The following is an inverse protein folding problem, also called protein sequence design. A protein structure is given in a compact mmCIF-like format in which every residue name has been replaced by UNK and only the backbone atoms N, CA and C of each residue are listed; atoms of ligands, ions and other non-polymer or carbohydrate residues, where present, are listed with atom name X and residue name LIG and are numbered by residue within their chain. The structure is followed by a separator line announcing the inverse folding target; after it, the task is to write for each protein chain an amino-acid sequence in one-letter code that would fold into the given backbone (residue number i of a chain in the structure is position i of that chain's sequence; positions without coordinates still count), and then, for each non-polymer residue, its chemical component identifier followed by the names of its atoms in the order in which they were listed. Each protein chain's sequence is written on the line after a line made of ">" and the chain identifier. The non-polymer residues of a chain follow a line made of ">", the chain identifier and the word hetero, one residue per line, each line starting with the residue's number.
data_IF_379319150033
#
_entry.id   IF_379319150033
#
_cell.length_a   1.000
_cell.length_b   1.000
_cell.length_c   1.000
_cell.angle_alpha   90.00
_cell.angle_beta   90.00
_cell.angle_gamma   90.00
#
_symmetry.space_group_name_H-M   'P 1'
#
loop_
_entity.id
_entity.type
_entity.pdbx_description
1 polymer ?
#
# COMPACT_ATOMS: atom_id res chain seq x y z
N UNK A 1 9.18 47.87 -27.64
CA UNK A 1 10.85 47.18 -27.81
C UNK A 1 10.74 46.03 -26.77
N UNK A 2 9.87 44.95 -26.79
CA UNK A 2 9.94 43.73 -26.33
C UNK A 2 11.15 42.96 -25.97
N UNK A 3 11.82 43.49 -24.99
CA UNK A 3 12.83 42.57 -24.31
C UNK A 3 12.70 41.39 -23.92
N UNK A 4 12.83 40.33 -24.82
CA UNK A 4 13.01 38.89 -24.19
C UNK A 4 14.15 38.63 -23.39
N UNK A 5 13.70 38.36 -22.47
CA UNK A 5 14.67 38.22 -20.87
C UNK A 5 15.17 36.47 -21.45
N UNK A 6 16.64 36.93 -21.83
CA UNK A 6 17.30 35.51 -22.20
C UNK A 6 17.30 34.36 -20.65
N UNK A 7 16.93 33.12 -21.19
CA UNK A 7 16.77 32.30 -19.98
C UNK A 7 18.38 31.92 -20.07
N UNK A 8 19.09 31.99 -18.59
CA UNK A 8 20.51 31.17 -18.06
C UNK A 8 20.62 29.73 -18.44
N UNK A 9 20.49 29.31 -19.06
CA UNK A 9 21.12 27.89 -19.36
C UNK A 9 22.13 27.42 -18.07
N UNK A 10 21.45 26.53 -17.63
CA UNK A 10 22.38 26.02 -16.03
C UNK A 10 24.27 25.47 -16.82
N UNK A 11 24.90 26.07 -16.43
CA UNK A 11 26.41 25.38 -16.69
C UNK A 11 26.66 24.23 -16.85
N UNK A 12 25.96 23.76 -15.65
CA UNK A 12 26.23 22.21 -15.21
C UNK A 12 25.24 21.08 -15.98
N UNK A 13 24.15 21.29 -16.36
CA UNK A 13 23.09 20.72 -17.20
C UNK A 13 23.65 19.44 -17.90
N UNK A 14 24.69 19.78 -18.78
CA UNK A 14 25.25 18.77 -19.89
C UNK A 14 26.14 17.69 -18.84
N UNK A 15 26.45 17.78 -17.88
CA UNK A 15 27.10 16.82 -17.50
C UNK A 15 26.66 15.62 -16.27
N UNK A 16 25.12 15.83 -16.11
CA UNK A 16 24.33 14.67 -15.54
C UNK A 16 23.31 14.06 -16.56
N UNK A 17 23.41 14.94 -17.52
CA UNK A 17 22.31 13.89 -18.59
C UNK A 17 23.01 12.65 -18.66
N UNK A 18 22.33 11.64 -17.83
CA UNK A 18 22.27 10.61 -18.70
C UNK A 18 21.69 8.78 -17.80
N UNK A 19 23.12 9.51 -16.76
CA UNK A 19 22.95 8.37 -15.53
C UNK A 19 21.53 8.37 -14.53
N UNK A 20 20.69 7.40 -14.84
CA UNK A 20 19.55 7.28 -13.40
C UNK A 20 20.64 7.30 -12.13
N UNK A 21 20.47 7.84 -11.13
CA UNK A 21 20.60 7.25 -10.01
C UNK A 21 20.08 6.35 -9.44
N UNK A 22 21.37 5.09 -8.61
CA UNK A 22 21.20 4.02 -8.14
C UNK A 22 19.50 4.20 -7.06
N UNK A 23 19.27 5.06 -6.21
CA UNK A 23 18.29 5.07 -5.90
C UNK A 23 16.92 5.44 -6.35
N UNK A 24 17.16 6.51 -7.96
CA UNK A 24 15.89 6.29 -8.49
C UNK A 24 15.48 4.51 -9.72
N UNK A 25 16.64 3.99 -9.58
CA UNK A 25 16.68 2.78 -10.34
C UNK A 25 16.00 1.96 -9.06
N UNK A 26 16.23 1.75 -8.12
CA UNK A 26 15.27 0.68 -6.86
C UNK A 26 14.12 1.08 -6.66
N UNK A 27 13.91 2.48 -6.62
CA UNK A 27 12.48 2.78 -6.45
C UNK A 27 11.31 2.50 -7.87
N UNK A 28 11.86 2.48 -8.99
CA UNK A 28 11.70 2.12 -10.43
C UNK A 28 11.34 0.55 -10.18
N UNK A 29 12.30 -0.53 -10.22
CA UNK A 29 12.08 -1.48 -10.02
C UNK A 29 11.47 -2.34 -9.04
N UNK A 30 10.92 -1.76 -8.17
CA UNK A 30 10.19 -2.00 -6.62
C UNK A 30 9.23 -1.89 -6.93
N UNK A 31 8.93 -0.42 -7.73
CA UNK A 31 7.19 -0.44 -8.39
C UNK A 31 6.89 -1.31 -9.47
N UNK A 32 7.81 -1.50 -10.37
CA UNK A 32 7.86 -2.45 -11.20
C UNK A 32 7.49 -3.94 -10.64
N UNK A 33 8.02 -4.35 -9.83
CA UNK A 33 7.64 -5.82 -9.09
C UNK A 33 6.67 -5.84 -8.17
N UNK A 34 5.61 -4.83 -7.94
CA UNK A 34 4.38 -4.35 -7.56
C UNK A 34 3.68 -4.38 -8.45
N UNK A 35 3.98 -3.48 -10.01
CA UNK A 35 2.36 -3.17 -10.74
C UNK A 35 2.87 -4.31 -12.18
N UNK A 36 3.58 -5.55 -11.80
CA UNK A 36 3.73 -6.15 -12.77
C UNK A 36 2.35 -6.84 -13.13
N UNK A 37 1.53 -6.99 -14.06
CA UNK A 37 0.53 -7.77 -14.41
C UNK A 37 0.17 -9.05 -14.08
N UNK A 38 1.08 -9.66 -14.47
CA UNK A 38 1.27 -11.10 -14.71
C UNK A 38 1.57 -12.04 -13.32
N UNK A 39 3.08 -11.15 -13.04
CA UNK A 39 4.08 -11.77 -12.02
C UNK A 39 4.10 -10.52 -10.75
N UNK A 40 3.30 -9.94 -10.86
CA UNK A 40 3.41 -8.68 -9.56
C UNK A 40 2.81 -9.02 -8.39
N UNK A 41 3.56 -8.50 -7.40
CA UNK A 41 2.79 -8.78 -5.82
C UNK A 41 1.42 -8.29 -5.67
N UNK A 42 0.86 -7.40 -6.37
CA UNK A 42 -0.57 -6.72 -6.43
C UNK A 42 -1.09 -7.95 -7.22
N UNK A 43 -0.89 -8.27 -8.39
CA UNK A 43 -1.67 -9.67 -8.78
C UNK A 43 -1.93 -10.86 -8.12
N UNK A 44 -0.33 -11.16 -7.65
CA UNK A 44 -0.65 -12.53 -6.75
C UNK A 44 -0.99 -12.19 -5.34
N UNK A 45 -1.16 -10.71 -4.66
CA UNK A 45 -2.14 -11.08 -3.53
C UNK A 45 -3.08 -10.70 -3.63
N UNK A 46 -4.14 -10.05 -4.95
CA UNK A 46 -5.64 -10.54 -4.76
C UNK A 46 -6.12 -11.90 -5.21
N UNK A 47 -5.33 -13.07 -5.91
CA UNK A 47 -5.82 -14.11 -5.41
C UNK A 47 -5.56 -15.11 -4.38
N UNK A 48 -5.16 -14.16 -2.99
CA UNK A 48 -5.00 -14.93 -1.80
C UNK A 48 -5.90 -13.90 -1.10
N UNK A 49 -6.78 -13.05 -1.73
CA UNK A 49 -7.54 -11.59 -0.79
C UNK A 49 -6.63 -10.59 0.17
N UNK A 50 -5.44 -10.50 -0.35
CA UNK A 50 -4.41 -9.80 0.45
C UNK A 50 -4.57 -8.45 -0.76
N UNK A 51 -4.64 -7.03 -0.09
CA UNK A 51 -4.75 -6.05 -0.86
C UNK A 51 -2.84 -5.28 -0.80
N UNK A 52 -1.96 -4.89 -1.47
CA UNK A 52 -0.64 -4.49 -1.71
C UNK A 52 -0.83 -2.95 -2.23
N UNK A 53 -0.20 -1.90 -1.38
CA UNK A 53 -0.23 -0.60 -2.40
C UNK A 53 1.68 -0.87 -3.38
N UNK A 54 0.85 -0.05 -4.41
CA UNK A 54 2.86 -0.06 -4.90
C UNK A 54 3.16 0.79 -4.56
N UNK A 55 4.37 1.01 -4.47
CA UNK A 55 5.62 2.11 -3.57
C UNK A 55 5.72 3.42 -4.63
N UNK A 56 5.83 4.76 -3.93
CA UNK A 56 5.98 6.06 -4.62
C UNK A 56 7.32 5.73 -5.04
N UNK A 57 7.38 6.32 -5.87
CA UNK A 57 8.20 6.68 -6.92
C UNK A 57 9.16 8.09 -6.78
N UNK A 58 8.91 8.76 -5.91
CA UNK A 58 9.29 10.77 -5.65
C UNK A 58 8.80 10.27 -3.98
N UNK A 59 9.78 11.20 -3.27
CA UNK A 59 9.48 11.57 -2.01
C UNK A 59 8.57 12.90 -2.23
N UNK A 60 7.66 13.16 -1.14
CA UNK A 60 6.57 14.49 -1.27
C UNK A 60 7.25 15.49 -0.28
N UNK A 61 7.77 16.86 -0.96
CA UNK A 61 8.05 17.35 -0.10
C UNK A 61 7.29 18.77 -0.03
N UNK A 62 6.59 19.34 1.13
CA UNK A 62 5.84 20.18 1.41
C UNK A 62 6.67 21.52 1.76
N UNK A 63 6.66 22.85 1.23
CA UNK A 63 6.96 24.03 1.20
C UNK A 63 5.74 24.89 2.16
N UNK A 64 6.05 25.14 3.42
CA UNK A 64 4.95 26.08 4.12
C UNK A 64 5.81 27.01 4.39
N UNK A 65 4.77 28.39 5.14
CA UNK A 65 5.09 29.72 5.54
C UNK A 65 4.36 30.84 5.13
N UNK A 66 4.65 31.78 5.51
CA UNK A 66 4.11 32.92 5.45
C UNK A 66 3.64 33.47 3.72
N UNK A 67 3.00 34.63 3.37
CA UNK A 67 3.03 35.09 2.04
C UNK A 67 4.49 35.61 2.16
N UNK A 68 5.39 35.77 0.96
CA UNK A 68 6.48 36.12 0.53
C UNK A 68 7.93 35.23 1.34
N UNK A 69 7.62 33.90 2.11
CA UNK A 69 8.95 33.16 2.88
C UNK A 69 9.87 32.81 2.03
N UNK A 70 9.71 33.06 0.44
CA UNK A 70 10.46 32.80 -0.75
C UNK A 70 10.15 31.15 -0.66
N UNK A 71 9.20 30.63 -0.95
CA UNK A 71 9.23 28.71 -0.98
C UNK A 71 9.03 29.00 -2.77
N UNK A 72 8.47 29.66 -3.20
CA UNK A 72 8.78 29.84 -4.84
C UNK A 72 9.77 29.31 -5.32
N UNK A 73 10.63 30.81 -4.60
CA UNK A 73 11.69 31.02 -5.16
C UNK A 73 13.24 30.02 -4.56
N UNK A 74 13.34 29.56 -3.75
CA UNK A 74 13.60 27.91 -2.86
C UNK A 74 12.91 26.97 -4.10
N UNK A 75 12.30 26.85 -4.82
CA UNK A 75 12.02 25.99 -5.17
C UNK A 75 12.71 25.51 -6.81
N UNK A 76 12.68 26.96 -7.40
CA UNK A 76 13.34 27.27 -8.89
C UNK A 76 14.38 27.13 -8.24
N UNK A 77 15.65 27.96 -7.43
CA UNK A 77 17.09 27.36 -6.90
C UNK A 77 17.36 26.17 -6.84
N UNK A 78 16.54 25.35 -5.96
CA UNK A 78 16.47 24.13 -5.90
C UNK A 78 17.08 22.98 -7.43
N UNK A 79 16.22 23.72 -8.57
CA UNK A 79 16.03 22.90 -9.33
C UNK A 79 16.76 23.45 -10.54
N UNK A 80 17.46 25.15 -10.29
CA UNK A 80 18.28 25.75 -11.25
C UNK A 80 17.16 26.19 -12.40
N UNK A 81 16.16 26.20 -12.63
CA UNK A 81 15.22 26.79 -13.62
C UNK A 81 14.29 27.24 -13.23
N UNK A 82 13.98 28.28 -13.64
CA UNK A 82 12.66 29.40 -13.18
C UNK A 82 11.58 28.54 -14.10
N UNK A 83 10.53 27.77 -12.93
CA UNK A 83 9.03 27.62 -13.10
C UNK A 83 8.09 27.75 -12.69
N UNK A 84 8.48 28.45 -11.71
CA UNK A 84 7.38 29.49 -10.35
C UNK A 84 7.66 30.53 -11.27
N UNK A 85 6.52 31.36 -10.97
CA UNK A 85 6.32 33.00 -10.95
C UNK A 85 6.87 33.35 -10.04
N UNK A 86 7.85 34.51 -9.65
CA UNK A 86 8.40 34.65 -8.59
C UNK A 86 8.60 36.51 -8.19
N UNK A 87 7.40 37.11 -7.28
CA UNK A 87 6.82 38.21 -7.78
C UNK A 87 6.44 38.60 -6.28
N UNK A 88 6.26 40.11 -6.33
CA UNK A 88 5.66 40.70 -4.99
C UNK A 88 3.77 40.55 -5.29
N UNK A 89 3.35 40.12 -5.90
CA UNK A 89 1.80 40.14 -5.98
C UNK A 89 1.38 38.99 -5.15
N UNK A 90 -0.13 38.70 -4.88
CA UNK A 90 -0.35 37.56 -4.52
C UNK A 90 -0.45 36.65 -5.35
N UNK A 91 0.15 35.83 -6.04
CA UNK A 91 0.45 35.07 -6.71
C UNK A 91 -0.14 33.61 -6.69
N UNK A 92 0.02 33.19 -5.59
CA UNK A 92 -0.08 31.62 -5.28
C UNK A 92 -1.09 31.78 -4.50
N UNK A 93 -2.60 31.57 -5.08
CA UNK A 93 -3.73 31.26 -4.37
C UNK A 93 -3.87 29.54 -3.96
N UNK A 94 -3.15 29.32 -4.86
CA UNK A 94 -3.56 27.55 -4.68
C UNK A 94 -2.37 26.79 -4.49
N UNK A 95 -2.34 25.03 -4.61
CA UNK A 95 -1.25 24.59 -4.44
C UNK A 95 -0.48 24.21 -5.98
N UNK A 96 0.67 24.25 -5.94
CA UNK A 96 1.64 23.30 -7.37
C UNK A 96 2.22 22.52 -6.78
N UNK A 97 1.87 21.91 -7.35
CA UNK A 97 2.90 20.16 -7.70
C UNK A 97 4.09 20.58 -9.05
N UNK A 98 5.75 20.46 -7.91
CA UNK A 98 6.65 20.57 -9.31
C UNK A 98 7.21 19.25 -9.19
N UNK A 99 7.53 19.10 -10.30
CA UNK A 99 8.02 17.52 -10.42
C UNK A 99 8.54 17.41 -11.47
N UNK A 100 9.75 16.40 -11.38
CA UNK A 100 10.83 16.12 -12.55
C UNK A 100 10.09 14.91 -13.82
N UNK A 101 10.07 15.41 -14.98
CA UNK A 101 9.34 14.37 -15.88
C UNK A 101 10.63 14.38 -17.13
N UNK A 102 10.16 13.99 -18.04
CA UNK A 102 10.63 14.05 -19.78
C UNK A 102 10.79 14.94 -20.67
N UNK A 103 9.40 16.02 -20.06
CA UNK A 103 9.21 16.84 -21.14
C UNK A 103 8.45 17.65 -20.17
N UNK A 104 8.67 19.32 -20.43
CA UNK A 104 8.40 20.52 -19.69
C UNK A 104 6.63 21.03 -19.95
N UNK A 105 5.86 20.35 -18.94
CA UNK A 105 4.57 21.08 -19.35
C UNK A 105 3.73 21.15 -17.98
N UNK A 106 2.76 22.28 -18.30
CA UNK A 106 1.83 22.94 -17.58
C UNK A 106 0.88 22.61 -17.08
N UNK A 107 -0.52 21.42 -16.38
CA UNK A 107 -1.08 21.09 -15.96
C UNK A 107 -1.78 21.88 -15.14
N UNK A 108 -3.47 22.03 -14.87
CA UNK A 108 -3.97 22.69 -14.37
C UNK A 108 -5.50 22.10 -13.97
N UNK A 109 -6.20 22.17 -12.68
CA UNK A 109 -7.54 21.28 -12.40
C UNK A 109 -7.43 19.96 -12.35
N UNK A 110 -8.20 19.68 -12.64
CA UNK A 110 -8.24 17.70 -12.59
C UNK A 110 -7.14 17.30 -13.74
N UNK A 111 -6.49 17.83 -14.70
CA UNK A 111 -5.32 17.14 -15.16
C UNK A 111 -4.39 16.77 -14.26
N UNK A 112 -4.19 17.59 -13.22
CA UNK A 112 -2.97 17.31 -11.86
C UNK A 112 -3.73 16.11 -11.38
N UNK A 113 -4.95 15.80 -11.56
CA UNK A 113 -5.01 14.45 -10.53
C UNK A 113 -5.00 12.76 -11.24
N UNK A 114 -5.52 13.56 -12.30
CA UNK A 114 -5.02 12.26 -13.49
C UNK A 114 -3.37 11.46 -13.19
N UNK A 115 -2.61 12.66 -13.31
CA UNK A 115 -1.21 12.45 -13.02
C UNK A 115 -1.27 11.72 -11.57
N UNK A 116 -1.70 11.88 -10.64
CA UNK A 116 -1.65 11.65 -9.34
C UNK A 116 -2.56 11.40 -8.96
N UNK A 117 -2.84 10.27 -9.07
CA UNK A 117 -4.28 9.10 -8.53
C UNK A 117 -4.10 9.27 -6.81
N UNK A 118 -3.19 9.56 -6.13
CA UNK A 118 -3.35 9.72 -4.56
C UNK A 118 -3.72 11.06 -3.65
N UNK A 119 -3.05 12.09 -4.93
CA UNK A 119 -4.17 13.15 -4.45
C UNK A 119 -5.72 13.83 -5.26
N UNK A 120 -6.35 12.31 -5.67
CA UNK A 120 -7.69 12.37 -5.73
C UNK A 120 -8.55 12.70 -4.68
N UNK A 121 -8.43 12.39 -3.44
CA UNK A 121 -8.98 12.91 -2.60
C UNK A 121 -9.12 14.38 -2.18
N UNK A 122 -7.98 15.16 -2.65
CA UNK A 122 -8.25 16.92 -2.55
C UNK A 122 -9.47 17.42 -3.53
N UNK A 123 -9.69 16.29 -4.58
CA UNK A 123 -10.98 17.23 -4.82
C UNK A 123 -12.71 16.98 -3.86
N UNK A 124 -12.43 15.87 -2.78
CA UNK A 124 -13.26 16.02 -1.34
C UNK A 124 -13.28 17.35 -0.86
N UNK A 125 -12.46 18.45 -1.26
CA UNK A 125 -12.80 19.83 -0.96
C UNK A 125 -12.79 20.00 -2.08
N UNK A 126 -14.21 21.23 -1.58
CA UNK A 126 -14.99 22.18 -2.25
C UNK A 126 -14.10 23.68 -2.97
N UNK A 127 -13.79 23.32 -4.22
CA UNK A 127 -13.40 24.82 -5.19
C UNK A 127 -11.76 24.45 -5.42
N UNK A 128 -11.25 23.24 -4.22
CA UNK A 128 -9.61 22.94 -4.54
C UNK A 128 -9.10 22.95 -6.04
N UNK A 129 -9.98 22.41 -6.53
CA UNK A 129 -9.73 21.47 -7.93
C UNK A 129 -9.33 22.57 -9.05
N UNK A 130 -9.76 24.12 -9.02
CA UNK A 130 -9.32 25.20 -9.33
C UNK A 130 -8.32 25.91 -9.44
N UNK A 131 -7.90 25.46 -8.45
CA UNK A 131 -6.17 26.40 -7.81
C UNK A 131 -5.27 24.94 -7.75
N UNK A 132 -5.35 23.51 -8.33
CA UNK A 132 -4.33 22.88 -8.30
C UNK A 132 -3.27 23.34 -9.81
N UNK A 133 -2.24 23.14 -9.98
CA UNK A 133 -1.77 23.40 -10.92
C UNK A 133 -0.54 22.63 -10.57
N UNK A 134 0.34 21.68 -11.78
CA UNK A 134 1.28 20.63 -12.01
C UNK A 134 2.24 21.34 -12.93
N UNK A 135 3.23 21.60 -12.37
CA UNK A 135 4.19 21.92 -13.14
C UNK A 135 5.57 20.63 -13.49
N UNK A 136 5.53 20.79 -14.76
CA UNK A 136 6.99 19.53 -14.74
C UNK A 136 8.07 19.94 -15.55
N UNK A 137 9.23 19.96 -14.79
CA UNK A 137 10.70 20.60 -15.21
C UNK A 137 11.56 19.23 -15.78
N UNK A 138 12.42 19.32 -16.32
CA UNK A 138 13.19 18.47 -17.02
C UNK A 138 14.03 18.00 -16.30
N UNK A 139 14.59 18.94 -15.29
CA UNK A 139 15.88 19.27 -14.54
C UNK A 139 15.91 17.96 -14.18
N UNK A 140 17.43 17.51 -13.89
CA UNK A 140 17.70 16.71 -12.55
C UNK A 140 18.72 17.07 -11.48
N UNK A 141 18.70 18.28 -11.26
CA UNK A 141 19.82 19.05 -10.51
C UNK A 141 19.17 18.55 -8.60
N UNK A 142 20.34 18.52 -7.99
CA UNK A 142 20.13 18.15 -6.76
C UNK A 142 19.20 16.87 -6.64
N UNK A 143 19.33 15.85 -7.20
CA UNK A 143 18.21 14.62 -7.33
C UNK A 143 16.77 15.36 -7.35
N UNK A 144 16.57 16.22 -8.04
CA UNK A 144 14.76 16.38 -7.90
C UNK A 144 14.06 15.32 -8.73
N UNK A 145 14.64 14.19 -9.60
CA UNK A 145 13.96 13.50 -10.13
C UNK A 145 13.14 11.90 -9.55
N UNK A 146 13.59 12.42 -7.71
CA UNK A 146 13.41 11.60 -6.86
C UNK A 146 12.29 12.67 -6.02
N UNK A 147 12.21 13.96 -6.72
CA UNK A 147 11.62 14.85 -5.53
C UNK A 147 10.36 15.43 -6.19
N UNK A 148 9.02 15.43 -5.80
CA UNK A 148 7.99 16.53 -5.85
C UNK A 148 7.79 17.17 -5.04
N UNK A 149 7.66 18.48 -5.22
CA UNK A 149 7.72 19.41 -4.63
C UNK A 149 6.33 20.03 -3.90
N UNK A 150 5.72 20.30 -3.34
CA UNK A 150 4.10 20.75 -2.87
C UNK A 150 4.48 22.64 -2.85
N UNK A 151 4.27 23.34 -3.29
CA UNK A 151 4.22 24.53 -3.01
C UNK A 151 3.16 25.28 -2.58
N UNK A 152 2.93 25.66 -1.64
CA UNK A 152 1.50 25.87 -0.87
C UNK A 152 1.12 26.96 -0.92
N UNK A 153 0.23 27.69 -0.94
CA UNK A 153 -0.36 29.05 -0.78
C UNK A 153 0.62 29.98 0.37
N UNK A 154 0.79 30.92 0.03
CA UNK A 154 1.27 31.93 1.28
C UNK A 154 0.08 31.84 2.17
N UNK A 155 0.24 32.04 2.89
CA UNK A 155 -0.14 32.00 4.65
C UNK A 155 -0.83 33.45 4.64
N UNK A 156 -1.67 33.73 4.70
CA UNK A 156 -1.78 35.13 5.88
C UNK A 156 -2.68 35.44 6.93
N UNK A 157 -2.46 36.31 7.93
CA UNK A 157 -3.38 36.03 9.18
C UNK A 157 -4.62 37.42 8.52
N UNK A 158 -5.75 37.83 9.28
CA UNK A 158 -6.38 38.25 8.99
C UNK A 158 -8.00 38.21 8.10
N UNK A 159 -8.23 39.27 7.54
CA UNK A 159 -9.86 39.04 6.36
C UNK A 159 -9.20 38.16 5.10
N UNK A 160 -8.57 37.92 4.57
CA UNK A 160 -8.17 37.10 3.73
C UNK A 160 -9.02 35.86 3.44
N UNK A 161 -9.40 36.14 2.66
CA UNK A 161 -10.45 34.56 2.05
C UNK A 161 -10.03 33.85 1.29
N UNK A 162 -9.89 32.15 1.53
CA UNK A 162 -9.08 31.50 0.46
C UNK A 162 -10.49 31.24 -0.24
N UNK A 163 -10.32 30.70 -1.63
CA UNK A 163 -11.11 30.00 -2.26
C UNK A 163 -12.09 28.71 -1.73
N UNK A 164 -11.04 27.95 -1.08
CA UNK A 164 -11.69 26.85 -0.24
C UNK A 164 -10.64 26.71 1.25
N UNK A 165 -11.30 25.65 1.70
CA UNK A 165 -10.99 25.17 2.70
C UNK A 165 -8.98 24.81 2.70
N UNK A 166 -8.14 25.84 2.47
CA UNK A 166 -6.85 25.85 2.53
C UNK A 166 -6.45 25.43 4.05
N UNK A 167 -6.81 25.45 5.35
CA UNK A 167 -6.19 24.63 6.25
C UNK A 167 -6.46 22.97 6.14
N UNK A 168 -8.35 22.02 5.97
CA UNK A 168 -7.91 21.26 5.97
C UNK A 168 -6.61 20.48 4.88
N UNK A 169 -6.80 21.02 3.52
CA UNK A 169 -5.97 20.67 2.55
C UNK A 169 -4.55 21.01 2.78
N UNK A 170 -3.82 21.59 3.69
CA UNK A 170 -3.08 22.05 4.21
C UNK A 170 -2.40 20.98 4.86
N UNK A 171 -3.71 20.28 5.72
CA UNK A 171 -3.18 19.00 7.03
C UNK A 171 -2.85 18.14 6.28
N UNK A 172 -4.50 17.69 5.05
CA UNK A 172 -4.23 16.70 4.43
C UNK A 172 -2.76 16.33 3.96
N UNK A 173 -2.32 17.32 3.07
CA UNK A 173 -0.78 17.19 2.55
C UNK A 173 0.02 17.21 3.14
N UNK A 174 -0.26 17.59 4.48
CA UNK A 174 0.96 17.27 5.76
C UNK A 174 0.59 15.67 6.46
N UNK A 175 -0.42 15.06 5.79
CA UNK A 175 0.06 13.69 6.39
C UNK A 175 0.43 12.89 5.30
N UNK A 176 0.43 13.28 4.27
CA UNK A 176 0.85 12.18 2.53
C UNK A 176 2.47 12.60 2.71
N UNK A 177 2.78 13.90 3.09
CA UNK A 177 3.99 14.75 2.51
C UNK A 177 5.28 13.32 3.58
N UNK A 178 6.69 13.35 3.06
CA UNK A 178 7.60 12.92 3.73
C UNK A 178 8.41 13.93 4.60
N UNK A 179 8.52 15.41 3.86
CA UNK A 179 9.11 15.59 5.00
C UNK A 179 8.46 17.46 4.22
N UNK A 180 8.69 18.37 5.36
CA UNK A 180 7.44 19.16 5.05
C UNK A 180 8.78 20.47 6.06
N UNK A 181 9.17 21.98 4.66
CA UNK A 181 10.15 23.01 4.95
C UNK A 181 9.25 24.10 5.70
N UNK A 182 9.68 24.52 6.78
CA UNK A 182 8.68 25.52 7.11
C UNK A 182 9.29 27.05 6.87
N UNK A 183 9.49 27.73 6.54
CA UNK A 183 10.27 28.82 6.07
C UNK A 183 9.30 30.11 6.81
N UNK A 184 10.38 31.02 7.29
CA UNK A 184 10.19 32.02 8.09
C UNK A 184 11.10 33.05 7.48
N UNK A 185 9.83 34.39 7.25
CA UNK A 185 10.96 35.32 6.40
C UNK A 185 10.61 36.79 8.22
N UNK A 186 12.53 37.03 8.20
CA UNK A 186 12.39 38.21 9.41
C UNK A 186 11.86 39.47 8.84
N UNK A 187 11.73 39.67 7.48
CA UNK A 187 11.00 41.17 7.33
C UNK A 187 9.41 41.07 7.12
N UNK A 188 9.14 40.06 7.20
CA UNK A 188 7.36 40.14 7.00
C UNK A 188 7.07 39.59 8.40
N UNK A 189 5.34 39.39 8.88
CA UNK A 189 4.70 39.19 9.70
C UNK A 189 5.28 37.45 10.40
N UNK A 190 6.95 37.13 10.33
CA UNK A 190 7.21 35.80 10.53
C UNK A 190 6.19 35.09 11.50
N UNK A 191 5.70 35.47 12.31
CA UNK A 191 5.05 34.80 12.99
C UNK A 191 3.24 34.94 12.86
N UNK A 192 2.82 34.28 11.60
CA UNK A 192 1.30 34.47 11.35
C UNK A 192 0.89 33.07 12.13
N UNK A 193 0.45 33.43 12.78
CA UNK A 193 -1.01 32.44 13.79
C UNK A 193 -1.28 31.18 12.75
N UNK A 194 -1.97 31.50 11.85
CA UNK A 194 -2.75 30.59 10.84
C UNK A 194 -1.49 29.79 10.83
N UNK A 195 -0.07 29.94 10.13
CA UNK A 195 0.97 29.26 9.75
C UNK A 195 1.01 28.22 10.74
N UNK A 196 1.11 28.54 12.16
CA UNK A 196 1.85 28.21 13.24
C UNK A 196 0.74 27.00 14.15
N UNK A 197 -0.13 27.59 13.74
CA UNK A 197 -1.62 26.99 14.04
C UNK A 197 -1.53 25.03 13.09
N UNK A 198 -1.19 25.22 11.79
CA UNK A 198 -0.95 24.39 10.80
C UNK A 198 0.28 23.48 11.23
N UNK A 199 1.28 24.23 11.56
CA UNK A 199 2.41 22.97 12.00
C UNK A 199 1.91 22.73 13.20
N UNK A 200 1.36 23.03 14.12
CA UNK A 200 1.42 22.22 15.31
C UNK A 200 0.56 21.22 15.24
N UNK A 201 -0.72 21.31 14.50
CA UNK A 201 -1.16 20.14 14.58
C UNK A 201 -1.07 19.06 13.34
N UNK A 202 0.28 19.52 12.72
CA UNK A 202 0.91 18.85 12.01
C UNK A 202 2.07 17.75 12.77
N UNK A 203 2.49 18.74 13.92
CA UNK A 203 3.29 18.25 14.67
C UNK A 203 2.99 17.30 15.79
N UNK A 204 1.64 17.43 16.06
CA UNK A 204 0.89 16.42 16.85
C UNK A 204 1.07 14.68 16.37
N UNK A 205 1.03 14.29 14.57
CA UNK A 205 1.20 13.44 14.26
C UNK A 205 2.34 13.11 13.44
N UNK A 206 3.04 14.07 13.14
CA UNK A 206 4.55 13.85 12.25
C UNK A 206 5.19 14.53 12.23
N UNK A 207 6.00 15.18 14.09
CA UNK A 207 6.34 16.05 13.73
C UNK A 207 8.26 16.04 13.86
N UNK A 208 8.62 14.44 13.79
CA UNK A 208 9.83 14.20 12.90
C UNK A 208 9.92 14.63 11.29
N UNK A 209 9.03 14.96 10.29
CA UNK A 209 8.80 15.34 9.08
C UNK A 209 8.98 16.68 9.00
N UNK A 210 9.01 17.52 10.43
CA UNK A 210 8.68 19.05 10.17
C UNK A 210 10.34 19.82 10.11
N UNK A 211 10.68 20.58 9.52
CA UNK A 211 12.07 21.02 9.25
C UNK A 211 11.50 22.91 9.43
N UNK A 212 12.03 23.64 10.17
CA UNK A 212 12.36 25.27 10.30
C UNK A 212 13.30 25.59 9.83
N UNK A 213 12.89 26.63 8.97
CA UNK A 213 14.30 27.45 8.67
C UNK A 213 13.79 28.96 8.63
N UNK A 214 14.91 29.69 9.18
CA UNK A 214 14.66 31.18 9.18
C UNK A 214 15.34 31.83 7.34
N UNK A 215 14.48 31.76 6.52
CA UNK A 215 14.91 32.47 5.18
C UNK A 215 14.75 33.68 4.81
N UNK A 216 15.35 34.20 3.83
CA UNK A 216 15.58 35.41 3.37
C UNK A 216 16.67 35.97 4.41
N UNK A 217 17.66 34.89 5.21
CA UNK A 217 18.81 35.98 6.72
C UNK A 217 19.41 36.82 6.09
N UNK A 218 19.85 37.43 4.85
CA UNK A 218 20.56 38.17 4.44
C UNK A 218 20.05 39.30 4.53
N UNK A 219 18.50 39.21 4.62
CA UNK A 219 17.61 40.91 4.47
C UNK A 219 17.46 40.97 6.23
N UNK A 220 17.88 40.13 7.42
CA UNK A 220 17.28 40.71 8.67
C UNK A 220 18.54 41.08 9.04
N UNK A 221 18.84 42.22 8.70
CA UNK A 221 20.29 42.57 9.18
C UNK A 221 21.35 42.55 9.51
N UNK A 222 22.17 43.32 10.91
CA UNK A 222 23.28 42.30 11.31
C UNK A 222 22.98 41.15 12.16
N UNK A 223 24.48 40.68 12.51
CA UNK A 223 24.19 39.11 13.32
C UNK A 223 23.50 39.21 14.55
N UNK A 224 23.13 40.49 14.63
CA UNK A 224 22.59 41.13 16.61
C UNK A 224 21.16 40.83 16.52
N UNK A 225 20.89 41.22 14.87
CA UNK A 225 19.25 41.50 14.79
C UNK A 225 18.93 40.32 14.24
N UNK A 226 19.42 39.60 13.35
CA UNK A 226 18.92 37.97 13.76
C UNK A 226 18.83 37.28 14.78
N UNK A 227 19.59 37.07 15.50
CA UNK A 227 19.64 36.31 16.56
C UNK A 227 18.38 36.76 17.32
N UNK A 228 18.27 38.49 17.27
CA UNK A 228 17.19 38.79 17.65
C UNK A 228 15.56 38.24 17.08
N UNK A 229 15.97 38.39 16.13
CA UNK A 229 14.55 37.90 15.34
C UNK A 229 14.32 36.37 15.47
N UNK A 230 15.58 35.36 15.38
CA UNK A 230 15.61 34.20 15.47
C UNK A 230 15.07 33.70 17.04
N UNK A 231 15.03 34.23 17.70
CA UNK A 231 14.88 34.17 19.64
C UNK A 231 13.70 34.66 19.82
N UNK A 232 12.94 35.50 18.98
CA UNK A 232 11.06 35.98 18.64
C UNK A 232 10.47 34.99 18.21
N UNK A 233 11.03 34.30 17.16
CA UNK A 233 10.45 32.89 16.53
C UNK A 233 10.62 31.83 17.71
N UNK A 234 11.76 31.39 18.12
CA UNK A 234 11.85 30.39 18.65
C UNK A 234 10.69 30.53 19.99
N UNK A 235 10.77 31.51 20.79
CA UNK A 235 10.01 31.75 22.04
C UNK A 235 8.68 31.56 21.40
N UNK A 236 8.07 32.33 20.47
CA UNK A 236 6.31 31.65 19.84
C UNK A 236 6.19 30.51 19.64
N UNK A 237 7.22 29.27 19.05
CA UNK A 237 7.46 28.39 18.88
C UNK A 237 7.17 27.59 20.49
N UNK A 238 8.06 28.06 20.79
CA UNK A 238 8.35 27.29 22.88
C UNK A 238 6.99 27.39 23.13
N UNK A 239 6.15 28.89 22.69
CA UNK A 239 4.89 29.14 23.71
C UNK A 239 3.73 27.90 23.27
N UNK A 240 3.92 26.99 22.14
CA UNK A 240 2.88 26.21 21.81
C UNK A 240 3.41 24.79 22.20
N UNK A 241 2.46 23.91 23.12
CA UNK A 241 3.22 22.69 24.13
C UNK A 241 3.75 21.47 22.94
N UNK A 242 3.06 21.58 21.61
CA UNK A 242 3.42 20.68 20.51
C UNK A 242 4.73 21.08 20.38
N UNK A 243 5.39 22.41 19.73
CA UNK A 243 5.96 22.60 19.34
C UNK A 243 7.67 22.78 19.90
N UNK A 244 7.50 22.87 21.62
CA UNK A 244 8.68 22.95 22.23
C UNK A 244 9.67 21.79 22.10
N UNK A 245 9.70 21.16 21.29
CA UNK A 245 11.41 20.01 20.93
C UNK A 245 11.44 20.33 19.93
N UNK A 246 10.83 21.10 19.16
CA UNK A 246 11.60 21.27 17.47
C UNK A 246 11.98 22.70 17.21
N UNK A 247 11.51 23.72 18.25
CA UNK A 247 11.98 25.25 17.82
C UNK A 247 13.40 25.46 18.19
N UNK A 248 13.77 24.24 18.52
CA UNK A 248 15.67 24.64 18.85
C UNK A 248 16.61 24.75 18.01
N UNK A 249 16.33 23.60 16.51
CA UNK A 249 17.25 23.79 15.50
C UNK A 249 16.45 24.61 14.30
N UNK A 250 17.08 25.74 13.79
CA UNK A 250 16.42 26.60 12.48
C UNK A 250 17.37 27.18 12.29
N UNK A 251 18.49 26.67 11.34
CA UNK A 251 19.29 26.83 10.02
C UNK A 251 18.84 28.55 9.26
N UNK A 252 19.88 29.64 9.16
CA UNK A 252 19.39 30.58 8.44
C UNK A 252 19.87 30.09 7.14
N UNK A 253 19.02 30.36 6.28
CA UNK A 253 19.07 30.56 4.42
C UNK A 253 18.54 30.87 3.87
N UNK A 254 19.77 31.30 3.09
CA UNK A 254 18.77 32.37 1.84
C UNK A 254 19.31 31.63 0.17
N UNK A 255 18.60 32.70 -0.89
CA UNK A 255 18.63 32.49 -1.97
C UNK A 255 20.57 32.94 -2.18
N UNK A 256 21.60 32.03 -2.75
CA UNK A 256 23.03 33.14 -3.23
C UNK A 256 22.39 34.14 -4.69
N UNK A 257 22.39 35.17 -4.27
CA UNK A 257 22.90 36.18 -5.52
C UNK A 257 23.96 37.14 -5.74
N UNK A 258 24.87 36.73 -6.75
CA UNK A 258 26.25 37.05 -7.31
C UNK A 258 26.03 38.61 -6.94
N UNK A 259 25.31 38.99 -7.35
CA UNK A 259 24.78 40.41 -7.06
C UNK A 259 25.34 41.60 -5.96
N UNK A 260 24.25 40.98 -5.01
CA UNK A 260 24.34 40.97 -3.46
C UNK A 260 24.58 40.11 -2.69
N UNK A 261 26.89 40.24 -2.46
CA UNK A 261 26.94 39.89 -1.88
C UNK A 261 26.77 39.82 -0.03
N UNK A 262 26.08 38.80 0.46
CA UNK A 262 26.03 39.01 2.23
C UNK A 262 26.86 38.14 3.00
N UNK A 263 27.47 38.83 4.23
CA UNK A 263 28.11 38.38 5.24
C UNK A 263 27.44 37.11 6.04
N UNK A 264 26.19 36.74 5.85
CA UNK A 264 25.12 36.06 6.45
C UNK A 264 25.87 34.70 6.35
N UNK A 265 26.22 33.75 7.37
CA UNK A 265 26.41 32.18 7.11
C UNK A 265 25.10 31.43 6.56
N UNK A 266 25.17 31.42 5.14
CA UNK A 266 24.38 30.44 4.22
C UNK A 266 23.85 28.92 4.60
N UNK A 267 22.74 28.86 5.20
CA UNK A 267 22.96 27.03 5.69
C UNK A 267 22.14 26.15 4.69
N UNK A 268 21.73 26.35 3.19
CA UNK A 268 21.03 25.93 2.16
C UNK A 268 21.52 24.73 1.47
N UNK A 269 22.64 24.31 2.08
CA UNK A 269 22.93 23.14 1.78
C UNK A 269 22.37 22.37 2.54
N UNK A 270 22.34 22.58 4.18
CA UNK A 270 22.19 21.60 5.00
C UNK A 270 20.48 21.38 4.29
N UNK A 271 19.42 22.04 3.84
CA UNK A 271 18.45 21.52 3.30
C UNK A 271 18.72 20.15 2.31
N UNK A 272 19.15 20.84 1.31
CA UNK A 272 19.81 19.75 0.24
C UNK A 272 20.06 18.25 0.63
N UNK A 273 20.97 18.20 2.10
CA UNK A 273 21.34 17.30 2.85
C UNK A 273 19.86 16.71 3.34
N UNK A 274 18.83 17.42 4.09
CA UNK A 274 18.08 17.13 4.77
C UNK A 274 17.34 16.27 3.62
N UNK A 275 16.68 16.88 2.30
CA UNK A 275 15.60 16.12 1.57
C UNK A 275 16.66 14.73 0.87
N UNK A 276 17.94 14.72 0.60
CA UNK A 276 18.84 13.46 0.45
C UNK A 276 18.46 12.68 1.32
N UNK A 277 18.91 12.91 2.54
CA UNK A 277 18.80 12.28 3.75
C UNK A 277 17.12 11.60 3.88
N UNK A 278 16.12 12.19 3.58
CA UNK A 278 14.49 11.46 3.61
C UNK A 278 14.58 10.86 2.44
N UNK A 279 15.11 11.35 1.02
CA UNK A 279 15.12 10.18 -0.03
C UNK A 279 15.97 8.87 0.26
N UNK A 280 16.67 8.91 1.14
CA UNK A 280 17.42 7.67 1.31
C UNK A 280 16.71 7.07 2.38
N UNK A 281 16.26 7.67 3.52
CA UNK A 281 15.73 6.71 4.19
C UNK A 281 14.39 6.27 3.66
N UNK A 282 13.35 6.86 3.16
CA UNK A 282 12.11 6.59 1.85
C UNK A 282 12.47 5.29 1.00
N UNK A 283 13.37 5.36 0.87
CA UNK A 283 13.93 4.26 0.00
C UNK A 283 14.46 3.03 0.56
N UNK A 284 15.34 3.01 2.00
CA UNK A 284 14.94 2.51 2.85
C UNK A 284 13.42 1.59 3.37
N UNK A 285 13.07 2.60 3.80
CA UNK A 285 11.82 2.12 4.35
C UNK A 285 10.80 1.23 2.96
N UNK A 286 10.70 1.76 1.69
CA UNK A 286 10.37 1.05 0.56
C UNK A 286 11.26 -0.28 0.48
N UNK A 287 12.08 -0.40 0.48
CA UNK A 287 12.84 -2.06 0.49
C UNK A 287 12.46 -2.69 1.61
N UNK A 288 12.29 -2.19 2.86
CA UNK A 288 11.92 -3.07 4.05
C UNK A 288 10.45 -3.28 3.82
N UNK A 289 9.70 -2.36 3.19
CA UNK A 289 8.13 -2.74 3.15
C UNK A 289 7.66 -3.62 2.12
N UNK A 290 8.57 -3.47 0.77
CA UNK A 290 8.53 -4.92 0.00
C UNK A 290 9.29 -6.71 0.84
N UNK A 291 10.09 -6.26 1.85
CA UNK A 291 10.65 -7.26 1.78
C UNK A 291 9.94 -8.34 3.01
N UNK A 292 8.70 -7.36 3.88
CA UNK A 292 7.59 -7.13 4.80
C UNK A 292 6.36 -8.13 3.88
N UNK A 293 5.77 -7.05 3.21
CA UNK A 293 5.00 -7.93 1.88
C UNK A 293 5.30 -9.11 1.19
N UNK A 294 6.40 -9.49 0.40
CA UNK A 294 6.85 -10.61 0.01
C UNK A 294 6.78 -11.85 1.12
N UNK A 295 6.86 -11.76 2.51
CA UNK A 295 7.34 -12.47 3.43
C UNK A 295 6.09 -13.02 4.17
N UNK A 296 4.83 -11.61 4.04
CA UNK A 296 3.34 -11.93 4.50
C UNK A 296 2.42 -12.69 3.19
N UNK A 297 3.10 -12.43 2.01
CA UNK A 297 2.68 -13.15 0.84
C UNK A 297 3.11 -14.90 0.90
N UNK A 298 4.46 -14.81 0.98
CA UNK A 298 4.80 -15.93 1.57
C UNK A 298 4.27 -17.35 2.46
N UNK A 299 3.88 -16.76 3.52
CA UNK A 299 3.32 -17.43 4.58
C UNK A 299 1.83 -17.53 4.08
N UNK A 300 1.38 -16.43 3.63
CA UNK A 300 0.17 -17.44 3.16
C UNK A 300 0.00 -17.95 2.25
N UNK A 301 0.90 -17.80 1.48
CA UNK A 301 0.71 -19.12 0.13
C UNK A 301 1.09 -20.74 1.18
N UNK A 302 1.80 -20.83 1.61
CA UNK A 302 2.46 -22.16 2.78
C UNK A 302 0.99 -22.44 3.50
N UNK A 303 0.48 -21.24 3.73
CA UNK A 303 -0.57 -21.81 5.25
C UNK A 303 -1.73 -22.40 3.87
N UNK A 304 -2.14 -21.76 3.20
CA UNK A 304 -2.98 -22.43 2.10
C UNK A 304 -2.66 -23.56 1.33
N UNK A 305 -1.67 -23.73 0.95
CA UNK A 305 -1.00 -25.08 0.66
C UNK A 305 -1.46 -25.65 1.62
N UNK A 306 -0.85 -25.99 2.91
CA UNK A 306 -1.09 -26.78 3.84
C UNK A 306 -2.41 -27.67 4.22
N UNK A 307 -3.31 -25.90 4.53
CA UNK A 307 -4.53 -26.63 4.24
C UNK A 307 -5.50 -27.12 3.49
N UNK A 308 -4.84 -26.88 2.07
CA UNK A 308 -4.96 -27.68 0.70
C UNK A 308 -4.51 -29.46 0.95
N UNK A 309 -3.61 -29.69 1.66
CA UNK A 309 -3.07 -30.77 1.42
C UNK A 309 -3.24 -32.21 2.60
N UNK A 310 -3.68 -30.78 4.10
CA UNK A 310 -4.87 -31.53 4.81
C UNK A 310 -6.19 -31.89 4.29
N UNK A 311 -6.73 -31.27 3.40
CA UNK A 311 -8.14 -31.11 2.75
C UNK A 311 -8.03 -32.90 1.97
N UNK A 312 -7.01 -32.62 0.91
CA UNK A 312 -6.63 -33.59 0.17
C UNK A 312 -6.61 -35.18 1.12
N UNK A 313 -5.54 -35.04 2.33
CA UNK A 313 -4.98 -36.09 3.06
C UNK A 313 -6.79 -36.73 3.60
N UNK A 314 -7.59 -35.60 4.11
CA UNK A 314 -9.05 -35.99 4.84
C UNK A 314 -9.84 -36.35 3.67
N UNK A 315 -9.97 -36.13 2.96
CA UNK A 315 -10.53 -36.33 1.30
C UNK A 315 -10.32 -37.49 0.86
N UNK A 316 -9.22 -38.38 1.04
CA UNK A 316 -8.44 -39.62 0.56
C UNK A 316 -9.40 -40.63 1.92
N UNK A 317 -8.86 -39.82 2.78
CA UNK A 317 -9.54 -41.15 3.85
C UNK A 317 -11.06 -41.29 4.03
N UNK A 318 -11.96 -39.91 3.79
CA UNK A 318 -13.06 -39.88 3.68
C UNK A 318 -13.56 -40.94 2.58
N UNK A 319 -13.06 -40.92 1.51
CA UNK A 319 -13.33 -41.66 0.13
C UNK A 319 -12.84 -42.90 0.55
N UNK A 320 -11.85 -43.39 1.47
CA UNK A 320 -11.43 -44.58 1.68
C UNK A 320 -12.16 -45.56 2.42
N UNK A 321 -12.54 -44.50 3.83
CA UNK A 321 -13.56 -44.99 4.29
C UNK A 321 -15.40 -45.27 3.78
N UNK A 322 -15.59 -44.51 2.77
CA UNK A 322 -16.95 -44.40 2.06
C UNK A 322 -16.73 -45.66 1.49
N UNK A 323 -15.82 -45.91 0.43
CA UNK A 323 -15.67 -47.41 -0.50
C UNK A 323 -15.98 -48.87 0.50
N UNK A 324 -15.18 -48.58 1.75
CA UNK A 324 -15.60 -49.59 2.69
C UNK A 324 -16.87 -49.91 3.11
N UNK A 325 -17.42 -48.36 3.51
CA UNK A 325 -18.72 -48.74 4.02
C UNK A 325 -19.64 -49.11 2.72
N UNK A 326 -19.50 -48.22 1.51
CA UNK A 326 -19.99 -48.99 0.56
C UNK A 326 -20.17 -50.20 -0.35
N UNK A 327 -19.01 -50.97 0.03
CA UNK A 327 -18.96 -52.49 -0.13
C UNK A 327 -19.58 -53.17 1.03
N UNK A 328 -19.28 -52.97 2.06
CA UNK A 328 -19.97 -53.66 3.41
C UNK A 328 -21.53 -53.10 3.31
N UNK A 329 -22.21 -52.11 2.50
CA UNK A 329 -24.02 -52.06 2.31
C UNK A 329 -24.14 -52.76 1.28
N UNK A 330 -23.68 -52.94 0.01
CA UNK A 330 -24.28 -53.82 -1.49
C UNK A 330 -23.63 -55.47 -0.61
N UNK A 331 -22.13 -55.82 0.04
CA UNK A 331 -22.78 -56.86 0.30
C UNK A 331 -23.59 -58.16 1.06
N UNK A 332 -24.26 -57.42 2.07
CA UNK A 332 -25.44 -57.42 2.83
C UNK A 332 -26.44 -57.78 2.53
N UNK A 333 -27.13 -57.00 1.20
CA UNK A 333 -28.11 -57.39 0.64
C UNK A 333 -27.74 -58.47 -0.64
N UNK A 334 -26.48 -58.37 -1.21
CA UNK A 334 -26.37 -59.69 -1.70
C UNK A 334 -26.46 -60.93 -1.18
N UNK A 335 -25.65 -61.32 0.30
CA UNK A 335 -25.67 -62.11 0.83
C UNK A 335 -27.15 -62.52 1.43
N UNK A 336 -27.76 -62.05 1.77
CA UNK A 336 -29.31 -61.67 2.25
C UNK A 336 -29.99 -62.82 1.00
N UNK A 337 -29.97 -62.23 -0.34
CA UNK A 337 -30.39 -62.29 -1.81
C UNK A 337 -30.54 -64.01 -1.52
N UNK A 338 -28.65 -64.33 -1.94
CA UNK A 338 -28.20 -65.26 -1.92
C UNK A 338 -28.77 -66.17 -0.95
N UNK A 339 -29.11 -66.42 0.43
CA UNK A 339 -29.45 -66.41 1.42
C UNK A 339 -31.12 -67.32 1.27
N UNK A 340 -31.81 -66.38 0.96
CA UNK A 340 -33.22 -66.19 0.32
C UNK A 340 -33.11 -67.08 -0.42
N UNK A 341 -33.02 -66.87 -2.17
CA UNK A 341 -32.52 -67.87 -3.16
C UNK A 341 -32.68 -69.48 -3.10
N UNK A 342 -31.30 -69.74 -1.55
CA UNK A 342 -31.22 -70.97 -1.50
C UNK A 342 -32.31 -71.89 -0.09
N UNK A 343 -32.74 -70.88 1.02
CA UNK A 343 -33.69 -71.18 1.42
C UNK A 343 -35.15 -71.18 1.07
N UNK A 344 -35.32 -71.18 -0.32
CA UNK A 344 -36.70 -70.61 -0.98
C UNK A 344 -36.41 -71.97 -2.27
N UNK A 345 -35.94 -71.92 -2.86
CA UNK A 345 -35.74 -72.96 -3.73
C UNK A 345 -35.87 -74.68 -3.40
N UNK A 346 -36.64 -75.13 -4.23
CA UNK A 346 -36.42 -76.88 -3.90
C UNK A 346 -34.90 -77.17 -4.55
N UNK A 347 -34.40 -78.38 -4.11
CA UNK A 347 -33.45 -79.09 -4.61
C UNK A 347 -33.45 -79.79 -6.29
N UNK A 348 -34.99 -80.06 -6.25
CA UNK A 348 -35.19 -80.27 -7.36
C UNK A 348 -34.90 -79.63 -8.52
N UNK A 349 -35.53 -78.17 -8.46
CA UNK A 349 -35.23 -77.33 -9.28
C UNK A 349 -33.26 -77.15 -9.81
N UNK A 350 -32.69 -76.75 -8.86
CA UNK A 350 -31.42 -76.80 -8.86
C UNK A 350 -30.70 -77.90 -9.29
N UNK A 351 -31.28 -79.14 -9.10
CA UNK A 351 -30.44 -80.25 -9.75
C UNK A 351 -31.58 -79.94 -11.05
N UNK A 352 -32.32 -79.76 -11.94
CA UNK A 352 -32.77 -79.40 -13.06
C UNK A 352 -31.55 -78.53 -13.88
N UNK A 353 -31.32 -77.13 -13.28
CA UNK A 353 -30.57 -76.16 -13.74
C UNK A 353 -29.28 -76.28 -13.50
N UNK A 354 -28.44 -76.60 -13.13
CA UNK A 354 -26.97 -77.03 -12.91
C UNK A 354 -26.48 -78.30 -13.10
N UNK A 355 -26.88 -79.15 -13.11
CA UNK A 355 -27.28 -80.33 -13.28
C UNK A 355 -26.65 -81.23 -11.71
N UNK A 356 -26.42 -82.66 -11.44
CA UNK A 356 -26.19 -83.26 -9.97
C UNK A 356 -24.58 -82.88 -9.72
N UNK A 357 -23.74 -82.73 -10.57
CA UNK A 357 -22.74 -82.38 -10.05
C UNK A 357 -22.27 -80.65 -9.48
N UNK A 358 -23.20 -80.00 -10.61
CA UNK A 358 -23.38 -78.85 -10.62
C UNK A 358 -24.14 -77.58 -8.95
N UNK A 359 -25.19 -78.96 -8.94
CA UNK A 359 -25.66 -78.97 -7.56
C UNK A 359 -24.89 -78.84 -6.18
N UNK A 360 -24.68 -80.34 -6.26
CA UNK A 360 -23.62 -80.70 -5.37
C UNK A 360 -22.12 -80.17 -4.82
N UNK A 361 -21.54 -79.25 -6.37
CA UNK A 361 -20.64 -78.25 -5.65
C UNK A 361 -21.16 -76.57 -5.26
N UNK A 362 -22.32 -76.60 -5.37
CA UNK A 362 -22.98 -75.47 -4.84
C UNK A 362 -23.12 -75.65 -3.32
N UNK A 363 -23.72 -77.06 -3.21
CA UNK A 363 -23.92 -77.07 -1.39
C UNK A 363 -22.77 -77.38 -0.86
N UNK A 364 -21.75 -77.54 -1.22
CA UNK A 364 -20.47 -77.96 -0.85
C UNK A 364 -19.94 -76.35 -0.23
N UNK A 365 -20.04 -74.79 -1.49
CA UNK A 365 -19.76 -73.98 -1.32
C UNK A 365 -20.63 -72.98 -0.07
N UNK A 366 -22.22 -73.55 -0.07
CA UNK A 366 -22.73 -72.85 0.57
C UNK A 366 -23.12 -73.57 1.79
N UNK A 367 -22.51 -75.05 2.38
CA UNK A 367 -22.72 -75.33 3.88
C UNK A 367 -21.89 -74.53 4.81
N UNK A 368 -20.81 -73.77 4.91
CA UNK A 368 -20.47 -72.51 5.66
C UNK A 368 -21.83 -71.37 6.43
N UNK A 369 -22.96 -71.02 5.11
CA UNK A 369 -23.85 -70.39 5.46
C UNK A 369 -25.36 -70.90 6.09
N UNK A 370 -25.29 -72.35 5.79
CA UNK A 370 -26.38 -73.40 6.57
C UNK A 370 -25.89 -73.49 7.40
N UNK A 371 -24.65 -73.87 8.28
CA UNK A 371 -23.81 -73.76 9.66
C UNK A 371 -24.73 -72.60 10.22
N UNK A 372 -24.22 -71.43 9.91
CA UNK A 372 -24.39 -70.39 9.96
C UNK A 372 -25.79 -69.94 10.55
N UNK A 373 -26.47 -70.37 10.09
CA UNK A 373 -28.47 -69.99 10.26
C UNK A 373 -28.45 -71.12 11.06
N UNK A 374 -28.46 -72.21 10.84
CA UNK A 374 -28.12 -73.40 12.34
C UNK A 374 -28.32 -73.06 13.20
N UNK A 375 -27.30 -71.84 13.73
CA UNK A 375 -27.35 -71.57 15.49
C UNK A 375 -28.35 -70.28 15.86
N UNK A 376 -29.14 -69.80 14.77
CA UNK A 376 -29.95 -69.00 15.28
C UNK A 376 -31.56 -70.04 14.91
N UNK A 377 -32.10 -69.48 16.47
CA UNK A 377 -33.36 -70.43 16.77
C UNK A 377 -34.23 -69.62 15.44
N UNK A 378 -35.55 -70.69 14.88
CA UNK A 378 -36.22 -70.61 13.74
C UNK A 378 -37.37 -69.24 14.01
N UNK A 379 -37.28 -69.11 15.61
CA UNK A 379 -38.28 -67.91 15.77
C UNK A 379 -37.54 -66.42 15.77
N UNK A 380 -36.46 -66.30 15.32
CA UNK A 380 -34.91 -65.01 15.15
C UNK A 380 -34.78 -64.78 13.83
N UNK A 381 -35.08 -65.55 13.43
CA UNK A 381 -34.64 -65.70 11.62
C UNK A 381 -34.94 -64.14 11.04
N UNK A 382 -36.24 -64.21 11.08
CA UNK A 382 -37.26 -63.25 10.64
C UNK A 382 -36.05 -61.72 11.30
N UNK A 383 -36.30 -61.68 12.07
CA UNK A 383 -35.84 -60.55 13.27
C UNK A 383 -34.13 -60.06 13.08
N UNK A 384 -33.17 -61.52 12.27
CA UNK A 384 -32.05 -61.28 12.00
C UNK A 384 -32.03 -60.81 10.73
N UNK A 385 -32.74 -60.98 9.60
CA UNK A 385 -32.73 -60.46 8.32
C UNK A 385 -32.89 -59.28 7.79
N UNK A 386 -33.92 -58.56 9.08
CA UNK A 386 -34.42 -57.01 9.36
C UNK A 386 -33.67 -56.10 9.93
N UNK A 387 -32.81 -57.25 11.00
CA UNK A 387 -31.46 -56.31 11.47
C UNK A 387 -30.35 -56.14 10.32
N UNK A 388 -29.98 -57.24 9.61
CA UNK A 388 -28.92 -57.11 8.86
C UNK A 388 -29.37 -55.98 7.43
N UNK A 389 -30.90 -56.22 7.23
CA UNK A 389 -31.07 -55.14 6.07
C UNK A 389 -31.24 -53.76 6.94
N UNK A 390 -31.28 -53.37 8.12
CA UNK A 390 -31.30 -52.29 8.69
C UNK A 390 -29.99 -51.71 8.79
N UNK A 391 -29.41 -52.28 8.73
CA UNK A 391 -27.60 -52.31 9.01
C UNK A 391 -26.94 -52.11 7.79
N UNK A 392 -27.57 -53.12 7.02
CA UNK A 392 -27.26 -52.52 5.05
C UNK A 392 -27.29 -51.06 4.79
N UNK A 393 -28.49 -50.49 5.43
CA UNK A 393 -29.21 -48.92 4.98
C UNK A 393 -28.27 -48.56 5.51
N UNK A 394 -27.55 -48.39 6.85
CA UNK A 394 -26.50 -47.56 7.53
C UNK A 394 -25.54 -47.42 6.93
N UNK A 395 -25.16 -48.37 6.24
CA UNK A 395 -23.87 -48.45 5.77
C UNK A 395 -23.98 -47.84 4.47
N UNK A 396 -24.45 -47.84 3.49
CA UNK A 396 -24.94 -47.12 2.78
C UNK A 396 -24.90 -45.46 2.88
N UNK A 397 -25.63 -44.99 3.68
CA UNK A 397 -26.02 -44.10 4.13
C UNK A 397 -24.79 -43.01 5.27
N UNK A 398 -23.71 -44.03 5.76
CA UNK A 398 -22.10 -43.44 6.25
C UNK A 398 -21.90 -43.26 4.88
N UNK A 399 -21.67 -44.66 3.98
CA UNK A 399 -20.92 -43.82 3.23
C UNK A 399 -21.13 -42.78 1.95
N UNK A 400 -22.89 -42.55 1.93
CA UNK A 400 -23.01 -41.38 1.56
C UNK A 400 -22.38 -40.21 2.12
N UNK A 401 -22.52 -39.93 3.63
CA UNK A 401 -21.80 -39.18 4.39
C UNK A 401 -20.30 -38.53 4.10
N UNK A 402 -19.94 -40.03 3.58
CA UNK A 402 -18.39 -39.79 3.96
C UNK A 402 -17.81 -39.35 1.99
N UNK A 403 -18.53 -39.55 1.37
CA UNK A 403 -18.30 -38.88 -0.03
C UNK A 403 -18.39 -37.79 -0.58
N UNK A 404 -19.91 -36.88 0.39
CA UNK A 404 -19.99 -35.17 0.54
C UNK A 404 -18.98 -34.81 1.43
#
# INVERSE_FOLDING_TARGET
>A
MTGKTKVRAAANAEAMAGTVSVNERILRDCHSLYSDPDTGLIALASHLGLSFLPPRKKIFVMLMGNHSAGKSSFINWYIEEHIQRTGVAIETQGFAFITSGRKRESLTGDATLHLYPHFKPLQTFEGVSEYLSTEISTSRQKKFSLVTFVDTPGLVDGDMKYPFDVNRALLWLGELCDLALVFFDPMGQALCKRTLNIVEKINEHHGDKLRFYLSKADEAGGESDRQRVLMQIVQELCKRPGLNKCGFDMPTIYIPNPNKPSRCVNQIEEVCKTIEKTITQTVQSTLNTLGRDCQKLTETIEQKLQEDDETISSNRSARAQGCMFGLLGLMVPLFLLASALFGTIPEELWNALLGKEGAETLAVYLFPLHSLWSLIPADYVVYVFVALAILSIVFVLLAQRCFR
#
